data_IF_789319132773
#
_entry.id   IF_789319132773
#
_cell.length_a   1.000
_cell.length_b   1.000
_cell.length_c   1.000
_cell.angle_alpha   90.00
_cell.angle_beta   90.00
_cell.angle_gamma   90.00
#
_symmetry.space_group_name_H-M   'P 1'
#
loop_
_entity.id
_entity.type
_entity.pdbx_description
1 polymer ?
#
# COMPACT_ATOMS: atom_id res chain seq x y z
N UNK A 1 11.55 -41.68 -19.53
CA UNK A 1 12.25 -41.01 -18.30
C UNK A 1 11.95 -39.75 -18.16
N UNK A 2 11.01 -39.46 -17.70
CA UNK A 2 10.44 -38.20 -17.35
C UNK A 2 11.26 -37.68 -16.29
N UNK A 3 11.98 -36.55 -16.72
CA UNK A 3 12.51 -35.88 -15.78
C UNK A 3 11.52 -35.05 -15.02
N UNK A 4 11.45 -35.42 -13.61
CA UNK A 4 10.85 -34.41 -12.73
C UNK A 4 11.69 -33.25 -12.25
N UNK A 5 11.32 -32.20 -12.21
CA UNK A 5 12.14 -31.21 -12.16
C UNK A 5 11.77 -31.03 -10.58
N UNK A 6 12.48 -31.23 -10.24
CA UNK A 6 12.76 -30.78 -8.83
C UNK A 6 12.04 -29.21 -8.56
N UNK A 7 11.01 -28.42 -8.19
CA UNK A 7 10.52 -27.31 -8.26
C UNK A 7 11.60 -26.75 -6.73
N UNK A 8 12.44 -26.12 -6.26
CA UNK A 8 12.57 -25.69 -4.76
C UNK A 8 11.80 -24.42 -4.76
N UNK A 9 10.67 -24.31 -4.08
CA UNK A 9 10.26 -23.45 -3.40
C UNK A 9 10.66 -22.56 -2.10
N UNK A 10 11.27 -21.38 -2.74
CA UNK A 10 11.42 -20.32 -1.98
C UNK A 10 10.09 -19.40 -1.70
N UNK A 11 10.27 -19.51 -0.49
CA UNK A 11 9.05 -18.17 -0.29
C UNK A 11 9.44 -17.04 0.70
N UNK A 12 10.96 -16.86 0.90
CA UNK A 12 11.40 -15.65 1.53
C UNK A 12 11.71 -14.57 0.89
N UNK A 13 11.78 -13.48 1.35
CA UNK A 13 12.21 -12.07 0.81
C UNK A 13 13.67 -11.99 0.94
N UNK A 14 14.07 -11.37 -0.37
CA UNK A 14 15.63 -11.25 -0.28
C UNK A 14 15.93 -10.28 -0.70
N UNK A 15 17.22 -9.70 0.18
CA UNK A 15 18.11 -8.43 -0.20
C UNK A 15 19.58 -8.50 -0.63
N UNK A 16 20.01 -7.33 -0.94
CA UNK A 16 21.35 -7.37 -1.24
C UNK A 16 22.25 -7.84 -0.36
N UNK A 17 23.71 -8.31 -0.41
CA UNK A 17 24.37 -9.32 0.37
C UNK A 17 23.99 -10.17 0.83
N UNK A 18 22.95 -11.15 -0.07
CA UNK A 18 22.29 -12.66 0.58
C UNK A 18 21.74 -12.48 1.68
N UNK A 19 20.75 -10.69 2.08
CA UNK A 19 20.04 -10.62 3.47
C UNK A 19 18.59 -11.55 2.93
N UNK A 20 18.15 -12.55 3.94
CA UNK A 20 16.81 -13.20 3.42
C UNK A 20 15.79 -12.49 4.76
N UNK A 21 14.49 -12.79 4.38
CA UNK A 21 14.11 -12.41 5.57
C UNK A 21 12.59 -13.36 5.15
N UNK A 22 11.83 -13.99 6.51
CA UNK A 22 10.39 -13.96 6.24
C UNK A 22 9.60 -13.11 6.33
N UNK A 23 9.62 -12.22 7.21
CA UNK A 23 8.99 -11.11 7.54
C UNK A 23 8.65 -10.61 6.71
N UNK A 24 6.97 -9.59 7.44
CA UNK A 24 6.41 -9.23 5.73
C UNK A 24 5.16 -8.40 6.67
N UNK A 25 5.57 -6.57 6.18
CA UNK A 25 4.04 -6.11 6.88
C UNK A 25 2.62 -6.07 5.46
N UNK A 26 1.94 -6.74 6.27
CA UNK A 26 0.82 -6.44 5.95
C UNK A 26 0.35 -5.13 6.01
N UNK A 27 -0.64 -4.24 4.92
CA UNK A 27 -1.16 -3.23 5.27
C UNK A 27 -2.48 -3.03 4.68
N UNK A 28 -3.77 -3.05 5.29
CA UNK A 28 -4.93 -2.51 4.41
C UNK A 28 -5.79 -1.30 4.66
N UNK A 29 -5.93 -0.59 3.97
CA UNK A 29 -7.03 0.29 3.74
C UNK A 29 -8.40 -0.31 3.68
N UNK A 30 -9.24 0.37 4.14
CA UNK A 30 -10.61 0.04 4.84
C UNK A 30 -11.28 1.55 4.30
N UNK A 31 -12.26 1.58 3.52
CA UNK A 31 -13.05 3.22 3.78
C UNK A 31 -14.69 3.36 4.53
N UNK A 32 -14.89 3.96 5.16
CA UNK A 32 -16.15 4.05 5.48
C UNK A 32 -16.97 5.71 5.00
N UNK A 33 -18.31 5.47 4.94
CA UNK A 33 -19.25 6.35 4.81
C UNK A 33 -19.80 6.89 5.52
N UNK A 34 -20.70 7.80 5.79
CA UNK A 34 -21.64 8.39 7.20
C UNK A 34 -20.40 8.68 8.25
N UNK A 35 -19.48 9.00 8.33
CA UNK A 35 -18.99 9.65 9.29
C UNK A 35 -19.28 10.82 9.87
N UNK A 36 -20.04 11.33 11.47
CA UNK A 36 -20.12 12.47 11.67
C UNK A 36 -19.29 12.91 12.74
N UNK A 37 -18.60 11.88 13.11
CA UNK A 37 -18.16 12.47 14.80
C UNK A 37 -16.73 11.56 14.03
N UNK A 38 -15.49 11.82 13.87
CA UNK A 38 -14.08 11.53 13.58
C UNK A 38 -13.73 11.42 15.26
N UNK A 39 -14.06 12.46 15.86
CA UNK A 39 -12.91 12.63 17.03
C UNK A 39 -13.37 10.85 18.09
N UNK A 40 -14.71 10.30 17.71
CA UNK A 40 -15.42 9.27 18.34
C UNK A 40 -14.62 8.16 18.02
N UNK A 41 -13.76 7.98 16.17
CA UNK A 41 -13.02 7.36 15.87
C UNK A 41 -11.80 7.56 16.27
N UNK A 42 -11.31 8.28 16.39
CA UNK A 42 -9.75 8.47 16.93
C UNK A 42 -10.02 8.17 18.48
N UNK A 43 -10.59 7.99 19.36
CA UNK A 43 -10.69 8.04 20.96
C UNK A 43 -10.72 6.15 20.73
N UNK A 44 -11.38 5.76 20.16
CA UNK A 44 -11.74 3.85 19.89
C UNK A 44 -10.33 3.36 19.01
N UNK A 45 -9.45 4.19 18.20
CA UNK A 45 -8.43 3.98 17.80
C UNK A 45 -7.24 3.66 18.81
N UNK A 46 -7.30 4.97 19.43
CA UNK A 46 -5.95 5.01 21.06
C UNK A 46 -6.28 3.90 21.97
N UNK A 47 -7.53 4.08 22.10
CA UNK A 47 -8.31 3.17 23.23
C UNK A 47 -7.74 1.26 22.95
N UNK A 48 -7.66 0.70 21.45
CA UNK A 48 -7.41 -0.45 20.97
C UNK A 48 -5.86 -0.58 20.73
N UNK A 49 -5.40 0.63 20.91
CA UNK A 49 -3.71 0.94 20.44
C UNK A 49 -3.53 0.15 19.20
N UNK A 50 -4.38 0.22 18.40
CA UNK A 50 -3.86 0.03 17.22
C UNK A 50 -2.90 0.86 16.13
N UNK A 51 -1.69 0.35 15.74
CA UNK A 51 -1.48 0.61 14.71
C UNK A 51 -2.08 1.16 13.30
N UNK A 52 -2.25 2.68 13.11
CA UNK A 52 -3.36 3.40 12.01
C UNK A 52 -3.05 4.52 11.54
N UNK A 53 -3.61 4.95 10.31
CA UNK A 53 -3.59 6.32 10.06
C UNK A 53 -5.23 6.43 9.68
N UNK A 54 -5.52 7.27 9.97
CA UNK A 54 -6.97 8.23 9.47
C UNK A 54 -7.48 9.13 8.88
N UNK A 55 -7.49 8.99 7.59
CA UNK A 55 -8.09 9.64 6.55
C UNK A 55 -9.67 10.38 6.42
N UNK A 56 -9.25 11.52 6.21
CA UNK A 56 -10.89 12.39 5.82
C UNK A 56 -11.11 12.02 4.00
N UNK A 57 -11.74 11.65 3.32
CA UNK A 57 -11.54 11.51 2.11
C UNK A 57 -12.13 12.45 1.47
N UNK A 58 -11.45 13.07 0.80
CA UNK A 58 -11.43 14.06 -0.36
C UNK A 58 -12.94 14.24 -0.93
N UNK A 59 -13.40 12.66 -1.68
CA UNK A 59 -14.80 12.96 -2.53
C UNK A 59 -15.76 11.97 -1.81
N UNK A 60 -15.52 12.28 -0.35
CA UNK A 60 -16.61 12.35 0.24
C UNK A 60 -16.75 13.00 1.23
N UNK A 61 -17.56 13.84 1.95
CA UNK A 61 -17.47 14.71 3.25
C UNK A 61 -18.04 14.02 4.21
N UNK A 62 -18.53 13.24 4.44
CA UNK A 62 -18.32 12.15 5.61
C UNK A 62 -18.12 10.64 5.28
N UNK A 63 -16.85 10.35 4.84
CA UNK A 63 -15.77 9.46 4.37
C UNK A 63 -14.67 9.67 5.04
N UNK A 64 -14.42 8.30 5.32
CA UNK A 64 -13.01 8.69 6.07
C UNK A 64 -12.18 6.91 5.83
N UNK A 65 -11.25 7.12 5.57
CA UNK A 65 -10.17 5.64 5.50
C UNK A 65 -9.45 5.43 6.53
N UNK A 66 -9.69 4.15 6.96
CA UNK A 66 -8.95 3.27 7.96
C UNK A 66 -7.48 2.65 7.11
N UNK A 67 -6.56 3.09 7.48
CA UNK A 67 -5.20 2.52 6.87
C UNK A 67 -4.54 1.62 7.99
N UNK A 68 -4.21 0.41 8.38
CA UNK A 68 -3.90 -0.20 9.65
C UNK A 68 -2.90 -1.35 8.99
N UNK A 69 -2.02 -1.47 9.62
CA UNK A 69 -0.80 -2.49 9.63
C UNK A 69 -0.43 -3.34 10.63
N UNK A 70 0.63 -4.77 10.30
CA UNK A 70 0.44 -5.37 10.86
C UNK A 70 1.67 -6.43 10.42
N UNK A 71 1.93 -7.39 11.17
CA UNK A 71 3.21 -8.24 10.35
C UNK A 71 2.38 -10.16 10.33
N UNK A 72 1.55 -9.90 11.62
CA UNK A 72 0.85 -10.94 11.74
C UNK A 72 -0.04 -10.69 10.66
N UNK A 73 -0.92 -11.19 10.37
CA UNK A 73 -1.97 -11.39 9.43
C UNK A 73 -3.75 -12.27 10.08
N UNK A 74 -3.46 -12.89 11.09
CA UNK A 74 -4.47 -13.05 11.98
C UNK A 74 -5.14 -12.17 12.69
N UNK A 75 -4.42 -10.73 13.00
CA UNK A 75 -4.84 -9.20 13.69
C UNK A 75 -5.77 -8.35 12.66
N UNK A 76 -5.84 -9.07 11.48
CA UNK A 76 -6.99 -8.60 10.37
C UNK A 76 -8.08 -9.00 10.46
N UNK A 77 -8.28 -10.58 11.20
CA UNK A 77 -9.65 -11.70 11.24
C UNK A 77 -9.63 -11.26 12.41
N UNK A 78 -9.16 -10.69 13.63
CA UNK A 78 -9.24 -10.58 14.85
C UNK A 78 -9.35 -9.62 15.52
N UNK A 79 -8.66 -8.26 16.03
CA UNK A 79 -8.25 -7.79 16.84
C UNK A 79 -8.98 -6.55 15.59
N UNK A 80 -8.50 -6.09 14.08
CA UNK A 80 -9.43 -5.09 13.73
C UNK A 80 -10.66 -5.13 13.35
N UNK A 81 -10.60 -7.04 12.99
CA UNK A 81 -12.44 -7.06 13.11
C UNK A 81 -13.26 -7.02 14.08
N UNK A 82 -12.61 -7.36 15.20
CA UNK A 82 -13.67 -6.64 16.49
C UNK A 82 -13.93 -5.05 16.83
N UNK A 83 -12.74 -4.80 16.34
CA UNK A 83 -12.42 -2.84 15.99
C UNK A 83 -13.42 -2.57 15.33
N UNK A 84 -13.86 -2.85 13.80
CA UNK A 84 -14.63 -2.57 13.09
C UNK A 84 -15.90 -2.26 13.41
N UNK A 85 -16.42 -3.80 14.18
CA UNK A 85 -17.59 -4.27 14.22
C UNK A 85 -18.03 -3.36 16.04
N UNK A 86 -17.45 -3.01 16.59
CA UNK A 86 -17.85 -2.54 17.80
C UNK A 86 -17.99 -0.93 17.06
N UNK A 87 -18.71 -0.24 18.38
CA UNK A 87 -19.05 1.46 18.34
C UNK A 87 -17.41 1.71 18.30
N UNK A 88 -17.35 2.68 17.60
CA UNK A 88 -18.32 4.12 16.80
C UNK A 88 -17.92 3.36 15.33
N UNK A 89 -17.61 2.40 15.07
CA UNK A 89 -16.80 1.54 13.67
C UNK A 89 -18.44 1.26 12.84
N UNK A 90 -19.03 0.49 13.73
CA UNK A 90 -19.96 -0.15 13.30
C UNK A 90 -21.13 0.52 12.69
N UNK A 91 -21.35 1.49 13.08
CA UNK A 91 -22.00 2.69 12.91
C UNK A 91 -22.19 3.69 11.09
N UNK A 92 -20.63 3.40 10.84
CA UNK A 92 -20.25 3.48 9.77
C UNK A 92 -20.70 2.48 8.74
N UNK A 93 -20.76 2.82 7.31
CA UNK A 93 -21.17 2.15 6.10
C UNK A 93 -19.91 1.92 5.27
N UNK A 94 -19.57 0.88 5.36
CA UNK A 94 -18.03 0.12 4.91
C UNK A 94 -18.50 0.16 3.18
N UNK A 95 -17.30 0.79 2.63
CA UNK A 95 -17.51 1.22 0.91
C UNK A 95 -16.35 -0.16 0.63
N UNK A 96 -16.77 -1.09 0.11
CA UNK A 96 -16.41 -2.37 0.04
C UNK A 96 -15.25 -2.33 -0.92
N UNK A 97 -15.31 -1.57 -2.57
CA UNK A 97 -15.09 -1.40 -3.37
C UNK A 97 -13.49 -0.59 -3.07
N UNK A 98 -13.25 -0.53 -2.11
CA UNK A 98 -12.11 0.67 -1.25
C UNK A 98 -11.71 -0.14 -0.38
N UNK A 99 -12.01 -1.27 -0.04
CA UNK A 99 -11.17 -2.75 0.93
C UNK A 99 -9.83 -3.26 -0.06
N UNK A 100 -9.07 -2.94 0.67
CA UNK A 100 -7.32 -3.35 -0.75
C UNK A 100 -6.55 -3.67 0.59
N UNK A 101 -5.80 -4.77 0.18
CA UNK A 101 -4.93 -5.72 1.34
C UNK A 101 -3.95 -5.66 0.57
N UNK A 102 -2.55 -5.31 0.89
CA UNK A 102 -1.03 -6.25 0.45
C UNK A 102 -0.25 -6.32 1.42
N UNK A 103 0.79 -6.94 0.96
CA UNK A 103 2.09 -7.22 1.88
C UNK A 103 3.59 -6.64 1.15
N UNK A 104 4.11 -5.91 2.15
CA UNK A 104 5.51 -5.45 1.60
C UNK A 104 6.37 -7.02 0.99
N UNK A 105 7.15 -6.13 0.06
CA UNK A 105 7.93 -7.37 -0.72
C UNK A 105 9.19 -6.85 -1.40
N UNK A 106 10.07 -7.61 -1.42
CA UNK A 106 11.79 -6.83 -1.82
C UNK A 106 11.58 -7.09 -3.31
N UNK A 107 12.89 -6.72 -4.02
CA UNK A 107 12.68 -6.68 -5.34
C UNK A 107 14.22 -7.63 -5.52
N UNK A 108 15.35 -7.64 -4.46
CA UNK A 108 16.63 -8.34 -4.33
C UNK A 108 18.08 -7.46 -4.32
N UNK A 109 17.38 -6.04 -4.19
CA UNK A 109 18.35 -4.95 -3.93
C UNK A 109 18.43 -4.01 -3.06
N UNK A 110 17.67 -4.19 -1.96
CA UNK A 110 17.49 -3.55 -0.90
C UNK A 110 18.67 -3.98 -0.06
N UNK A 111 19.27 -2.55 0.78
CA UNK A 111 21.05 -2.68 1.18
C UNK A 111 20.34 -2.69 2.46
N UNK A 112 19.19 -2.37 2.88
CA UNK A 112 18.90 -2.85 4.42
C UNK A 112 17.17 -3.83 4.31
N UNK A 113 17.33 -5.35 4.23
CA UNK A 113 15.72 -5.77 3.95
C UNK A 113 14.73 -5.55 4.67
N UNK A 114 15.12 -5.59 6.00
CA UNK A 114 14.28 -5.22 7.24
C UNK A 114 13.65 -3.78 7.29
N UNK A 115 14.57 -2.45 7.09
CA UNK A 115 13.84 -1.39 6.87
C UNK A 115 12.80 -2.07 5.85
N UNK A 116 12.96 -1.65 4.66
CA UNK A 116 12.79 -1.94 3.54
C UNK A 116 11.33 -2.49 3.52
N UNK A 117 11.19 -3.80 4.05
CA UNK A 117 9.99 -4.62 4.26
C UNK A 117 9.05 -3.94 5.71
N UNK A 118 9.82 -3.73 6.91
CA UNK A 118 9.00 -3.35 7.80
C UNK A 118 8.44 -1.65 8.21
N UNK A 119 9.99 -1.31 8.50
CA UNK A 119 10.13 -0.02 8.89
C UNK A 119 9.71 1.16 8.54
N UNK A 120 10.46 1.41 6.45
CA UNK A 120 10.07 2.08 5.71
C UNK A 120 8.20 2.68 5.89
N UNK A 121 7.85 1.74 4.67
CA UNK A 121 6.31 1.61 4.95
C UNK A 121 5.83 2.48 6.69
N UNK A 122 6.07 1.85 7.49
CA UNK A 122 5.09 2.48 8.51
C UNK A 122 5.90 3.77 8.72
N UNK A 123 7.16 4.13 8.50
CA UNK A 123 7.34 5.65 8.91
C UNK A 123 6.55 6.48 7.80
N UNK A 124 6.63 6.04 6.78
CA UNK A 124 6.30 6.44 5.26
C UNK A 124 4.82 7.08 5.92
N UNK A 125 4.04 6.15 6.49
CA UNK A 125 2.58 6.48 6.32
C UNK A 125 2.17 7.26 7.78
N UNK A 126 3.30 7.35 8.85
CA UNK A 126 3.16 7.94 9.90
C UNK A 126 3.94 9.25 10.18
N UNK A 127 4.21 9.77 9.40
CA UNK A 127 5.29 10.84 9.34
C UNK A 127 4.49 11.77 9.26
N UNK A 128 4.16 12.91 10.55
CA UNK A 128 3.09 13.92 10.43
C UNK A 128 3.34 15.20 8.95
N UNK A 129 4.58 15.16 9.08
CA UNK A 129 4.72 16.06 8.16
C UNK A 129 4.36 16.07 6.56
N UNK A 130 3.70 14.42 6.14
CA UNK A 130 3.28 13.81 5.34
C UNK A 130 1.98 13.72 5.50
N UNK A 131 0.94 14.58 5.32
CA UNK A 131 -0.93 14.35 5.57
C UNK A 131 -1.45 13.77 4.10
N UNK A 132 -1.17 14.17 3.60
CA UNK A 132 -1.47 13.31 1.95
C UNK A 132 -1.77 12.13 1.45
N UNK A 133 -2.61 11.97 1.01
CA UNK A 133 -2.24 10.10 0.56
C UNK A 133 -3.24 10.27 -0.55
N UNK A 134 -3.19 8.93 -1.83
CA UNK A 134 -3.18 8.81 -2.93
C UNK A 134 -2.95 6.96 -2.65
N UNK A 135 -3.91 6.43 -2.62
CA UNK A 135 -4.33 4.71 -2.43
C UNK A 135 -4.60 4.75 -3.79
N UNK A 136 -4.32 3.34 -4.51
CA UNK A 136 -5.11 3.19 -5.69
C UNK A 136 -4.45 0.95 -5.94
N UNK A 137 -5.44 0.94 -6.60
CA UNK A 137 -4.55 -0.86 -6.77
C UNK A 137 -4.38 -0.59 -8.13
N UNK A 138 -3.32 -1.75 -8.25
CA UNK A 138 -3.33 -1.83 -9.72
C UNK A 138 -3.08 -3.16 -10.40
N UNK A 139 -3.55 -3.91 -11.78
CA UNK A 139 -3.13 -4.85 -12.34
C UNK A 139 -2.66 -4.89 -13.59
N UNK A 140 -1.55 -5.93 -13.59
CA UNK A 140 -0.50 -5.87 -15.04
C UNK A 140 -1.36 -6.63 -15.92
N UNK A 141 -1.19 -6.51 -17.09
CA UNK A 141 -1.30 -7.24 -18.07
C UNK A 141 -0.51 -8.70 -17.76
N UNK A 142 -1.08 -9.95 -18.75
CA UNK A 142 -0.02 -11.27 -18.66
C UNK A 142 0.99 -11.24 -19.99
N UNK A 143 1.15 -9.74 -20.96
CA UNK A 143 2.02 -9.70 -21.22
C UNK A 143 3.42 -9.50 -20.61
N UNK A 144 3.16 -8.73 -19.93
CA UNK A 144 4.08 -7.72 -18.56
C UNK A 144 5.47 -9.29 -18.31
N UNK A 145 4.81 -10.16 -17.75
CA UNK A 145 4.86 -11.52 -17.33
C UNK A 145 5.80 -12.71 -18.13
N UNK A 146 5.36 -12.18 -19.64
CA UNK A 146 6.11 -13.07 -20.81
C UNK A 146 7.11 -12.06 -21.64
N UNK A 147 7.69 -10.88 -21.01
CA UNK A 147 9.14 -10.31 -21.22
C UNK A 147 10.02 -11.00 -20.53
N UNK A 148 11.05 -10.69 -21.46
CA UNK A 148 12.72 -11.37 -20.80
C UNK A 148 12.92 -10.69 -19.68
N UNK A 149 13.87 -11.07 -18.98
CA UNK A 149 13.99 -10.32 -17.28
C UNK A 149 14.84 -8.71 -17.54
N UNK A 150 15.49 -8.96 -18.75
CA UNK A 150 16.56 -7.62 -19.93
C UNK A 150 15.02 -6.51 -19.57
N UNK A 151 14.41 -6.94 -20.18
CA UNK A 151 12.93 -5.65 -20.69
C UNK A 151 12.27 -5.45 -20.03
N UNK A 152 11.82 -5.96 -19.10
CA UNK A 152 10.89 -6.26 -17.25
C UNK A 152 12.03 -5.40 -16.61
N UNK A 153 12.97 -5.36 -16.92
CA UNK A 153 14.36 -4.42 -15.97
C UNK A 153 14.38 -3.02 -16.51
N UNK A 154 13.74 -3.31 -18.17
CA UNK A 154 14.07 -1.37 -18.88
C UNK A 154 12.75 -1.10 -18.79
N UNK A 155 11.85 -1.39 -18.97
CA UNK A 155 10.80 -0.94 -18.45
C UNK A 155 10.65 -0.83 -17.07
N UNK A 156 10.94 -1.29 -15.59
CA UNK A 156 10.93 -0.92 -15.09
C UNK A 156 11.05 0.32 -14.17
N UNK A 157 12.88 0.41 -15.15
CA UNK A 157 13.43 1.36 -14.43
C UNK A 157 13.38 2.66 -14.79
N UNK A 158 12.66 2.80 -16.24
CA UNK A 158 12.16 4.16 -16.71
C UNK A 158 11.35 4.49 -15.37
N UNK A 159 9.77 3.61 -15.17
CA UNK A 159 8.87 4.09 -14.12
C UNK A 159 9.96 4.51 -12.79
N UNK A 160 10.84 3.61 -12.14
CA UNK A 160 11.92 3.44 -11.16
C UNK A 160 12.70 5.17 -11.35
N UNK A 161 12.77 5.27 -12.17
CA UNK A 161 13.91 6.58 -12.07
C UNK A 161 12.61 8.01 -12.06
N UNK A 162 11.31 7.92 -12.35
CA UNK A 162 10.52 9.10 -11.96
C UNK A 162 10.39 8.83 -10.45
N UNK A 163 10.06 7.61 -10.38
CA UNK A 163 9.71 7.43 -9.00
C UNK A 163 10.61 8.36 -7.44
N UNK A 164 11.50 7.49 -7.92
CA UNK A 164 13.23 8.55 -6.94
C UNK A 164 13.28 9.76 -7.19
N UNK A 165 12.71 10.72 -8.48
CA UNK A 165 13.06 12.01 -8.66
C UNK A 165 12.11 13.19 -7.56
N UNK A 166 10.84 11.92 -7.58
CA UNK A 166 9.79 12.53 -6.80
C UNK A 166 10.20 12.44 -5.53
N UNK A 167 10.46 11.22 -4.82
CA UNK A 167 11.10 11.10 -3.91
C UNK A 167 12.67 11.81 -2.98
N UNK A 168 13.30 11.97 -3.81
CA UNK A 168 14.66 12.97 -4.01
C UNK A 168 14.09 14.15 -3.78
N UNK A 169 13.14 14.70 -4.38
CA UNK A 169 12.42 16.23 -4.45
C UNK A 169 11.37 16.69 -3.14
N UNK A 170 11.33 15.11 -2.27
CA UNK A 170 10.30 15.74 -1.07
C UNK A 170 8.80 15.60 -1.77
N UNK A 171 8.57 15.34 -2.72
CA UNK A 171 7.23 15.45 -3.65
C UNK A 171 6.30 14.32 -3.20
N UNK A 172 6.89 13.28 -3.49
CA UNK A 172 5.97 11.88 -3.03
C UNK A 172 6.88 10.68 -2.78
N UNK A 173 6.50 10.14 -1.78
CA UNK A 173 7.00 9.03 -0.92
C UNK A 173 5.76 7.49 -1.60
N UNK A 174 6.33 6.40 -1.83
CA UNK A 174 5.46 5.80 -2.52
C UNK A 174 5.60 4.52 -1.47
N UNK A 175 4.55 3.93 -1.39
CA UNK A 175 4.32 2.67 -0.86
C UNK A 175 3.93 1.82 -1.89
N UNK A 176 4.09 0.42 -2.31
CA UNK A 176 4.06 -0.39 -2.84
C UNK A 176 3.99 -2.08 -1.77
N UNK A 177 3.05 -2.37 -2.24
CA UNK A 177 2.24 -3.53 -1.84
C UNK A 177 2.35 -5.16 -3.05
N UNK A 178 2.24 -6.27 -2.19
CA UNK A 178 1.66 -7.43 -3.17
C UNK A 178 0.32 -7.52 -3.03
N UNK A 179 -0.24 -7.69 -3.86
CA UNK A 179 -1.15 -8.22 -3.51
C UNK A 179 -1.67 -9.47 -4.50
N UNK A 180 -1.01 -10.31 -4.80
CA UNK A 180 -1.47 -11.46 -5.33
C UNK A 180 -2.15 -12.65 -4.13
N UNK A 181 -3.49 -13.02 -4.92
CA UNK A 181 -4.21 -13.82 -3.92
C UNK A 181 -4.86 -13.24 -2.36
N UNK A 182 -4.28 -11.86 -2.21
CA UNK A 182 -4.74 -11.05 -1.44
C UNK A 182 -6.14 -10.67 -1.38
N UNK A 183 -5.77 -9.88 -2.68
CA UNK A 183 -6.83 -8.70 -3.10
C UNK A 183 -8.26 -9.30 -3.67
N UNK A 184 -9.40 -9.04 -3.06
CA UNK A 184 -10.47 -9.60 -3.60
C UNK A 184 -11.12 -9.70 -5.10
N UNK A 185 -10.60 -8.04 -5.88
CA UNK A 185 -10.31 -7.85 -6.84
C UNK A 185 -9.32 -8.22 -8.53
N UNK A 186 -8.48 -9.37 -7.23
CA UNK A 186 -7.77 -9.89 -7.94
C UNK A 186 -6.24 -9.03 -8.53
N UNK A 187 -6.03 -7.35 -7.78
CA UNK A 187 -5.06 -6.73 -8.11
C UNK A 187 -3.48 -7.31 -8.01
N UNK A 188 -2.46 -7.01 -8.55
CA UNK A 188 -1.20 -7.30 -8.34
C UNK A 188 -0.54 -6.76 -7.61
N UNK A 189 -0.93 -5.03 -7.07
CA UNK A 189 0.04 -4.15 -6.30
C UNK A 189 -1.14 -3.50 -5.92
N UNK A 190 -0.92 -3.12 -4.78
CA UNK A 190 -1.40 -1.79 -3.98
C UNK A 190 -0.25 -0.69 -3.96
N UNK A 191 -0.93 0.40 -4.64
CA UNK A 191 0.11 1.57 -4.58
C UNK A 191 -0.37 2.42 -3.21
N UNK A 192 0.62 3.05 -2.58
CA UNK A 192 0.68 4.27 -1.43
C UNK A 192 1.34 5.60 -1.97
N UNK A 193 0.98 6.87 -2.54
CA UNK A 193 1.18 7.89 -2.46
C UNK A 193 1.69 8.70 -1.09
N UNK A 194 2.41 9.05 -0.80
CA UNK A 194 2.11 9.89 0.42
C UNK A 194 3.09 10.95 0.36
N UNK A 195 2.34 12.46 0.98
CA UNK A 195 3.47 13.67 1.02
C UNK A 195 2.70 14.40 1.43
N UNK A 196 3.34 15.63 1.44
CA UNK A 196 2.77 16.45 2.19
C UNK A 196 1.90 17.89 1.21
N UNK A 197 1.64 17.53 0.09
CA UNK A 197 1.20 18.05 -0.65
C UNK A 197 0.27 17.51 -1.63
N UNK A 198 -1.13 17.85 -2.09
CA UNK A 198 -1.88 16.34 -2.74
C UNK A 198 -1.59 16.68 -4.42
N UNK A 199 -1.29 18.25 -4.95
CA UNK A 199 -0.66 17.87 -6.41
C UNK A 199 0.93 18.10 -7.08
N UNK A 200 1.90 17.27 -5.78
CA UNK A 200 2.56 16.59 -6.36
C UNK A 200 2.21 14.99 -6.79
N UNK A 201 0.91 14.72 -5.69
CA UNK A 201 1.12 13.26 -5.91
C UNK A 201 -0.03 13.11 -7.05
N UNK A 202 -0.84 13.98 -7.43
CA UNK A 202 -1.40 13.72 -8.45
C UNK A 202 -0.75 14.07 -9.91
N UNK A 203 0.28 15.16 -9.87
CA UNK A 203 1.15 15.20 -11.15
C UNK A 203 2.41 13.78 -10.98
N UNK A 204 2.58 13.16 -10.25
CA UNK A 204 3.77 11.82 -10.56
C UNK A 204 2.86 10.97 -10.96
N UNK A 205 0.99 10.49 -10.29
CA UNK A 205 0.23 9.88 -11.46
C UNK A 205 -0.09 10.08 -12.76
N UNK A 206 -0.23 11.48 -12.56
CA UNK A 206 -0.37 11.73 -14.47
C UNK A 206 1.57 11.21 -15.19
N UNK A 207 2.50 11.76 -14.27
CA UNK A 207 3.59 11.53 -15.25
C UNK A 207 3.96 9.97 -15.47
N UNK A 208 3.60 9.21 -14.54
CA UNK A 208 3.95 7.64 -14.57
C UNK A 208 2.80 6.71 -15.74
N UNK A 209 1.44 7.75 -16.06
CA UNK A 209 0.59 7.33 -17.21
C UNK A 209 1.60 7.24 -18.22
N UNK A 210 2.58 8.76 -18.56
CA UNK A 210 3.42 8.14 -20.12
C UNK A 210 4.70 7.13 -19.94
N UNK A 211 4.51 6.58 -18.89
CA UNK A 211 5.86 5.52 -19.18
C UNK A 211 4.98 4.56 -19.86
N UNK A 212 5.66 3.64 -20.40
CA UNK A 212 6.12 1.93 -21.25
C UNK A 212 4.85 1.63 -20.41
N UNK A 213 5.50 1.15 -18.81
CA UNK A 213 4.96 0.59 -18.05
C UNK A 213 3.30 0.35 -17.58
N UNK A 214 3.45 1.78 -17.79
CA UNK A 214 1.64 2.51 -17.57
C UNK A 214 0.78 2.05 -18.96
N UNK A 215 1.17 2.60 -19.65
CA UNK A 215 0.58 2.78 -21.11
C UNK A 215 0.32 1.56 -21.93
N UNK A 216 1.47 0.21 -21.88
CA UNK A 216 1.30 -0.87 -22.17
C UNK A 216 0.96 -1.99 -21.18
N UNK A 217 1.24 -1.68 -20.16
CA UNK A 217 1.41 -2.98 -19.14
C UNK A 217 0.26 -3.07 -18.14
N UNK A 218 -0.13 -2.17 -17.43
CA UNK A 218 -1.04 -2.18 -17.13
C UNK A 218 -2.59 -2.11 -17.61
N UNK A 219 -3.22 -3.07 -16.70
CA UNK A 219 -5.12 -3.31 -17.57
C UNK A 219 -5.75 -2.46 -16.77
N UNK A 220 -5.47 -2.22 -15.36
CA UNK A 220 -6.23 -1.21 -14.69
C UNK A 220 -5.79 -0.89 -13.79
N UNK A 221 -5.65 0.62 -13.11
CA UNK A 221 -6.19 1.26 -11.89
C UNK A 221 -7.29 1.93 -11.35
N UNK A 222 -7.14 1.74 -9.77
CA UNK A 222 -7.91 2.24 -9.44
C UNK A 222 -9.17 0.75 -8.49
N UNK A 223 -10.02 1.34 -8.08
CA UNK A 223 -10.32 2.84 -7.42
C UNK A 223 -9.46 3.53 -6.99
N UNK A 224 -9.47 5.31 -6.83
CA UNK A 224 -8.63 6.06 -6.52
C UNK A 224 -8.71 6.35 -5.01
N UNK A 225 -8.30 5.94 -3.83
CA UNK A 225 -8.95 6.66 -2.81
C UNK A 225 -8.05 7.74 -2.16
N UNK A 226 -8.38 8.83 -2.01
CA UNK A 226 -7.45 10.06 -1.88
C UNK A 226 -7.61 10.82 -0.24
N UNK A 227 -7.17 10.86 -0.06
CA UNK A 227 -7.64 11.12 1.97
C UNK A 227 -6.13 12.32 2.60
N UNK A 228 -6.77 12.86 3.58
CA UNK A 228 -5.61 13.66 4.28
C UNK A 228 -5.67 12.99 5.59
N UNK A 229 -4.57 12.98 6.35
CA UNK A 229 -4.79 12.08 7.53
C UNK A 229 -4.91 13.10 8.87
N UNK A 230 -6.20 12.90 9.49
CA UNK A 230 -6.56 13.61 10.45
C UNK A 230 -5.67 13.03 11.34
N UNK A 231 -5.91 11.96 11.95
CA UNK A 231 -4.99 11.37 12.86
C UNK A 231 -3.67 10.32 12.25
N UNK A 232 -2.74 10.33 12.98
CA UNK A 232 -1.67 9.12 12.69
C UNK A 232 -1.43 8.34 14.11
N UNK A 233 -1.03 7.10 14.27
CA UNK A 233 -0.47 6.58 15.83
C UNK A 233 0.80 7.09 15.60
N UNK A 234 0.89 7.98 16.66
CA UNK A 234 2.67 8.47 17.47
C UNK A 234 3.90 7.34 17.35
N UNK A 235 4.52 8.07 16.46
CA UNK A 235 5.72 6.82 16.13
C UNK A 235 6.72 6.97 18.01
N UNK A 236 6.84 5.72 17.74
CA UNK A 236 7.15 5.82 19.08
C UNK A 236 8.94 5.41 18.80
#
# INVERSE_FOLDING_TARGET
MSQTTDIQTDVQEHGANQQTSNRRLYMQLQVFGHCTDIGRLIASLQQHQVQAVLYQDVNDPRGVGLLTMHEEPTFFVTTLRNLVNSDPFRELSQKLEFTMIGRSYSSGYESDLEDWLLHRPRRTVLNPAWPWAIWYPLRRTGAFAKLSPQEQGSVLREHGTIGRAYGDADFAHDIRLACHGLDSHDNDFLIGLIGKELFPLSHVVQTMRKTRQTSEFIQSLGPFFVGHACWQTPSR
#
